data_IF_088621689799
#
_entry.id   IF_088621689799
#
_cell.length_a   1.000
_cell.length_b   1.000
_cell.length_c   1.000
_cell.angle_alpha   90.00
_cell.angle_beta   90.00
_cell.angle_gamma   90.00
#
_symmetry.space_group_name_H-M   'P 1'
#
loop_
_entity.id
_entity.type
_entity.pdbx_description
1 polymer ?
#
# COMPACT_ATOMS: atom_id res chain seq x y z
N UNK A 1 -18.94 -0.64 4.28
CA UNK A 1 -18.03 0.53 3.43
C UNK A 1 -17.07 0.08 2.86
N UNK A 2 -16.53 0.85 1.79
CA UNK A 2 -15.18 -0.05 0.85
C UNK A 2 -14.41 0.77 1.73
N UNK A 3 -13.06 -0.04 1.34
CA UNK A 3 -11.89 0.68 1.23
C UNK A 3 -11.54 1.95 0.47
N UNK A 4 -12.56 1.94 -0.13
CA UNK A 4 -11.63 3.54 -1.47
C UNK A 4 -12.08 4.14 -0.39
N UNK A 5 -13.57 4.46 -0.27
CA UNK A 5 -14.33 5.23 1.04
C UNK A 5 -13.47 5.68 1.79
N UNK A 6 -13.15 5.25 2.77
CA UNK A 6 -12.19 5.10 4.10
C UNK A 6 -11.20 6.17 3.42
N UNK A 7 -10.36 5.55 2.61
CA UNK A 7 -9.06 6.16 1.74
C UNK A 7 -8.86 7.43 1.31
N UNK A 8 -10.24 7.87 1.04
CA UNK A 8 -10.45 9.19 0.44
C UNK A 8 -10.65 10.05 1.72
N UNK A 9 -11.35 9.74 1.96
CA UNK A 9 -12.21 10.55 3.57
C UNK A 9 -11.01 10.71 4.84
N UNK A 10 -10.31 9.51 5.34
CA UNK A 10 -9.17 9.31 6.22
C UNK A 10 -8.07 9.75 5.98
N UNK A 11 -7.63 9.08 4.68
CA UNK A 11 -5.97 8.73 3.69
C UNK A 11 -5.71 10.03 2.68
N UNK A 12 -7.23 10.48 1.99
CA UNK A 12 -7.01 12.07 0.97
C UNK A 12 -6.52 10.99 0.06
N UNK A 13 -6.53 10.06 -0.35
CA UNK A 13 -6.67 9.50 -2.09
C UNK A 13 -7.58 8.06 -1.66
N UNK A 14 -8.25 7.80 -2.66
CA UNK A 14 -8.99 6.37 -3.23
C UNK A 14 -8.40 5.54 -2.95
N UNK A 15 -6.71 5.60 -3.92
CA UNK A 15 -6.27 4.34 -3.70
C UNK A 15 -5.18 4.13 -2.99
N UNK A 16 -4.75 4.94 -1.64
CA UNK A 16 -3.60 5.23 -0.76
C UNK A 16 -4.20 3.52 -0.09
N UNK A 17 -5.26 3.89 0.27
CA UNK A 17 -5.33 2.50 1.66
C UNK A 17 -5.71 1.15 0.93
N UNK A 18 -6.32 1.05 -0.33
CA UNK A 18 -6.29 -0.37 -0.69
C UNK A 18 -5.01 -0.75 -1.02
N UNK A 19 -4.06 0.61 -1.55
CA UNK A 19 -2.57 0.00 -2.03
C UNK A 19 -1.71 0.01 -1.06
N UNK A 20 -2.11 0.38 0.30
CA UNK A 20 -1.33 -0.34 1.58
C UNK A 20 -1.90 -2.03 1.93
N UNK A 21 -3.18 -2.14 2.06
CA UNK A 21 -3.54 -3.12 1.98
C UNK A 21 -3.12 -3.72 1.50
N UNK A 22 -3.12 -4.34 0.03
CA UNK A 22 -2.44 -4.70 -0.86
C UNK A 22 -1.18 -5.19 -0.51
N UNK A 23 -0.47 -4.44 -0.23
CA UNK A 23 1.17 -4.18 0.21
C UNK A 23 0.99 -4.89 1.53
N UNK A 24 0.59 -4.71 2.20
CA UNK A 24 0.16 -5.59 3.70
C UNK A 24 -0.24 -7.29 3.80
N UNK A 25 -0.71 -7.24 2.80
CA UNK A 25 -1.37 -8.90 2.20
C UNK A 25 -0.66 -9.65 1.77
N UNK A 26 0.48 -8.87 0.86
CA UNK A 26 1.83 -9.04 -0.20
C UNK A 26 2.54 -10.53 0.18
N UNK A 27 2.41 -11.64 -0.47
CA UNK A 27 3.12 -12.76 0.16
C UNK A 27 4.46 -13.05 0.18
N UNK A 28 4.86 -11.62 -0.27
CA UNK A 28 6.57 -11.39 -0.76
C UNK A 28 6.89 -10.36 0.20
N UNK A 29 7.93 -10.48 0.75
CA UNK A 29 8.52 -9.84 1.67
C UNK A 29 8.97 -8.22 0.75
N UNK A 30 8.55 -8.09 -0.59
CA UNK A 30 9.01 -7.05 -1.58
C UNK A 30 8.32 -6.78 -2.67
N UNK A 31 7.60 -6.04 -3.43
CA UNK A 31 6.80 -6.00 -4.27
C UNK A 31 7.32 -4.94 -5.75
N UNK A 32 7.14 -5.69 -6.66
CA UNK A 32 7.87 -5.05 -7.79
C UNK A 32 7.01 -3.42 -7.99
N UNK A 33 7.55 -2.59 -8.60
CA UNK A 33 7.03 -1.47 -8.54
C UNK A 33 5.65 -1.30 -9.45
N UNK A 34 5.44 -2.13 -10.63
CA UNK A 34 4.63 -2.44 -11.70
C UNK A 34 4.06 -3.28 -10.95
N UNK A 35 4.29 -4.23 -10.16
CA UNK A 35 3.05 -5.54 -9.26
C UNK A 35 1.80 -4.85 -9.05
N UNK A 36 1.39 -3.66 -8.43
CA UNK A 36 0.32 -3.47 -7.94
C UNK A 36 -1.12 -3.27 -8.92
N UNK A 37 -1.93 -3.96 -8.74
CA UNK A 37 -2.90 -3.77 -9.88
C UNK A 37 -3.77 -3.02 -10.29
N UNK A 38 -4.32 -2.41 -11.29
CA UNK A 38 -4.61 -1.37 -11.98
C UNK A 38 -5.52 -1.03 -11.14
N UNK A 39 -6.50 -1.76 -11.08
CA UNK A 39 -7.85 -2.11 -10.61
C UNK A 39 -7.70 -1.09 -9.03
N UNK A 40 -7.02 -0.75 -8.49
CA UNK A 40 -6.23 0.27 -7.59
C UNK A 40 -6.32 1.80 -7.79
N UNK A 41 -5.70 2.25 -8.86
CA UNK A 41 -6.06 3.66 -9.63
C UNK A 41 -4.91 3.15 -10.74
N UNK A 42 -4.71 4.43 -11.35
CA UNK A 42 -3.52 4.60 -12.38
C UNK A 42 -2.25 4.61 -11.62
N UNK A 43 -1.31 3.77 -12.61
CA UNK A 43 -0.09 3.16 -12.74
C UNK A 43 0.77 4.54 -11.88
N UNK A 44 1.08 5.71 -12.49
CA UNK A 44 1.51 6.51 -12.22
C UNK A 44 0.76 6.95 -10.66
N UNK A 45 -0.46 6.87 -10.04
CA UNK A 45 -0.74 7.37 -8.86
C UNK A 45 -0.04 6.16 -7.85
N UNK A 46 -0.35 4.93 -8.44
CA UNK A 46 0.19 3.77 -7.50
C UNK A 46 1.42 3.91 -7.16
N UNK A 47 2.09 4.91 -8.10
CA UNK A 47 3.65 5.15 -8.05
C UNK A 47 3.70 6.19 -6.99
N UNK A 48 3.25 7.14 -7.27
CA UNK A 48 3.65 8.13 -5.81
C UNK A 48 3.25 8.05 -4.34
N UNK A 49 1.94 7.02 -4.60
CA UNK A 49 1.48 6.70 -3.54
C UNK A 49 2.86 5.21 -2.90
N UNK A 50 3.41 4.64 -3.33
CA UNK A 50 4.72 3.71 -3.01
C UNK A 50 5.34 4.52 -3.01
N UNK A 51 5.96 5.80 -3.13
CA UNK A 51 7.09 6.49 -2.92
C UNK A 51 6.33 7.28 -1.72
N UNK A 52 5.46 7.71 -1.62
CA UNK A 52 5.05 8.22 -0.39
C UNK A 52 4.98 7.26 0.98
N UNK A 53 4.86 6.05 0.67
CA UNK A 53 4.78 4.77 1.93
C UNK A 53 6.44 4.94 2.44
N UNK A 54 7.13 4.96 0.90
CA UNK A 54 8.79 5.17 1.87
C UNK A 54 9.47 6.53 2.29
N UNK A 55 8.46 7.48 1.94
CA UNK A 55 8.80 8.68 2.88
C UNK A 55 7.99 8.78 4.08
N UNK A 56 7.60 7.91 4.45
CA UNK A 56 6.59 7.31 5.80
C UNK A 56 7.48 7.02 6.87
N UNK A 57 8.66 6.16 6.13
CA UNK A 57 9.26 4.73 6.58
C UNK A 57 8.43 3.13 6.20
N UNK A 58 7.32 3.17 5.81
CA UNK A 58 6.87 1.97 6.01
C UNK A 58 7.52 1.17 4.30
N UNK A 59 7.89 1.27 3.73
CA UNK A 59 8.43 0.83 3.25
C UNK A 59 9.83 1.11 2.42
N UNK A 60 10.60 0.39 2.41
CA UNK A 60 12.10 0.82 2.00
C UNK A 60 12.73 0.42 0.27
N UNK A 61 12.79 1.01 -0.59
CA UNK A 61 13.27 1.25 -1.79
C UNK A 61 14.16 0.11 -2.27
N UNK A 62 14.09 -0.81 -2.66
CA UNK A 62 15.51 -1.61 -3.33
C UNK A 62 15.35 -1.39 -4.44
N UNK A 63 16.98 -1.13 -4.89
CA UNK A 63 17.68 -1.32 -6.33
C UNK A 63 18.70 -2.06 -6.62
N UNK A 64 18.47 -3.36 -6.70
CA UNK A 64 19.28 -4.13 -7.32
C UNK A 64 20.77 -3.51 -8.13
N UNK A 65 21.65 -3.20 -7.62
CA UNK A 65 22.81 -3.07 -8.91
C UNK A 65 22.62 -3.79 -10.48
N UNK A 66 22.72 -3.09 -11.23
CA UNK A 66 23.15 -3.23 -12.40
C UNK A 66 21.20 -3.88 -13.28
N UNK A 67 20.46 -3.25 -12.64
CA UNK A 67 18.87 -3.52 -12.84
C UNK A 67 17.76 -2.75 -12.70
N UNK A 68 17.62 -2.42 -13.76
CA UNK A 68 16.73 -1.26 -13.73
C UNK A 68 15.40 -1.58 -13.04
N UNK A 69 14.89 -2.35 -12.44
CA UNK A 69 13.77 -2.66 -11.78
C UNK A 69 13.97 -2.03 -10.12
N UNK A 70 12.72 -1.28 -9.93
CA UNK A 70 12.43 -1.10 -8.41
C UNK A 70 11.69 -2.19 -7.59
N UNK A 71 11.82 -1.97 -6.66
CA UNK A 71 11.07 -2.98 -5.58
C UNK A 71 11.24 -2.41 -4.43
N UNK A 72 10.29 -2.81 -3.61
CA UNK A 72 9.54 -1.91 -2.48
C UNK A 72 9.55 -3.22 -1.27
N UNK A 73 10.46 -2.80 0.10
CA UNK A 73 10.17 -3.75 1.00
C UNK A 73 9.77 -3.39 2.36
N UNK A 74 8.56 -4.33 2.52
CA UNK A 74 8.01 -3.87 3.79
C UNK A 74 8.80 -3.67 5.28
N UNK A 75 8.88 -2.30 5.95
CA UNK A 75 9.59 -2.24 7.13
C UNK A 75 8.90 -2.92 8.25
N UNK A 76 9.61 -2.52 9.87
CA UNK A 76 8.72 -3.41 10.85
C UNK A 76 8.51 -1.61 11.57
N UNK A 77 7.91 -0.58 10.51
CA UNK A 77 7.14 0.46 10.79
C UNK A 77 6.01 0.19 11.80
N UNK A 78 6.12 1.02 12.87
CA UNK A 78 4.99 0.17 14.07
C UNK A 78 3.41 1.05 13.08
N UNK A 79 3.86 2.16 12.35
CA UNK A 79 2.91 2.64 11.53
C UNK A 79 1.82 1.95 10.65
N UNK A 80 2.44 0.82 10.49
CA UNK A 80 1.88 -0.57 9.39
C UNK A 80 0.38 -1.07 10.92
N UNK A 81 0.55 -0.94 12.14
CA UNK A 81 -0.80 -1.23 12.84
C UNK A 81 -1.84 -0.19 12.90
N UNK A 82 -1.80 1.30 12.17
CA UNK A 82 -2.63 1.88 11.45
C UNK A 82 -3.56 1.26 10.16
N UNK A 83 -2.82 0.54 9.62
CA UNK A 83 -3.46 0.00 8.38
C UNK A 83 -4.05 -1.38 8.74
N UNK A 84 -3.26 -2.39 9.61
CA UNK A 84 -4.13 -3.19 10.49
C UNK A 84 -5.32 -2.97 11.03
N UNK A 85 -5.25 -2.03 11.62
CA UNK A 85 -6.81 -1.39 12.20
C UNK A 85 -7.98 -1.21 11.37
N UNK A 86 -7.35 -0.40 10.14
CA UNK A 86 -8.55 -0.04 8.88
C UNK A 86 -8.73 -0.91 8.98
N UNK A 87 -7.59 -1.85 7.93
CA UNK A 87 -8.51 -3.76 7.47
C UNK A 87 -9.55 -4.29 8.25
N UNK A 88 -9.11 -3.97 9.92
CA UNK A 88 -10.37 -4.99 10.42
C UNK A 88 -11.58 -4.38 10.55
N UNK A 89 -11.48 -3.03 10.56
CA UNK A 89 -12.90 -1.73 10.45
C UNK A 89 -13.73 -2.81 9.26
N UNK A 90 -12.88 -2.65 8.36
CA UNK A 90 -13.68 -3.20 7.34
C UNK A 90 -13.75 -4.35 7.09
N UNK A 91 -13.25 -5.45 7.50
CA UNK A 91 -13.84 -7.16 7.65
C UNK A 91 -14.87 -7.18 8.26
N UNK A 92 -15.27 -6.04 9.30
CA UNK A 92 -15.98 -6.29 10.51
C UNK A 92 -17.11 -5.85 9.19
N UNK A 93 -17.30 -4.64 8.43
CA UNK A 93 -18.22 -4.10 8.15
C UNK A 93 -18.62 -4.95 6.70
N UNK A 94 -17.99 -6.15 5.80
CA UNK A 94 -18.63 -7.03 5.55
C UNK A 94 -19.24 -7.99 5.79
N UNK A 95 -19.31 -8.40 6.92
CA UNK A 95 -19.80 -9.35 7.73
C UNK A 95 -21.31 -9.19 8.58
N UNK A 96 -21.97 -7.78 8.60
CA UNK A 96 -22.81 -7.05 8.72
C UNK A 96 -23.78 -6.90 7.83
#
# INVERSE_FOLDING_TARGET
MDATQVSDDMFGRACRLPLMLWVLRHPKDRVYQSEPPESLGARTALRQELDRMVRMGLLREERPDGDPRVYYAKTDSPLWEIVEAARDVLKRSSDS
#
